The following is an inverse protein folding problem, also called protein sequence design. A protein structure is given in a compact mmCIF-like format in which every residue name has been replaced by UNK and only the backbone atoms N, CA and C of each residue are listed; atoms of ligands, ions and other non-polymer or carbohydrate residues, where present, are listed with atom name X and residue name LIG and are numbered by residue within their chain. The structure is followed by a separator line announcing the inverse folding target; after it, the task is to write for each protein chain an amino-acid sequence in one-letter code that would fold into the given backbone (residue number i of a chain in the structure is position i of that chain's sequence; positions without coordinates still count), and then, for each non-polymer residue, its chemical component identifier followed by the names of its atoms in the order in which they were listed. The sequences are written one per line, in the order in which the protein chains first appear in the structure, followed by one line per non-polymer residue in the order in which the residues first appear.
data_IF_557971675963
#
_entry.id   IF_557971675963
#
_cell.length_a   1.000
_cell.length_b   1.000
_cell.length_c   1.000
_cell.angle_alpha   90.00
_cell.angle_beta   90.00
_cell.angle_gamma   90.00
#
_symmetry.space_group_name_H-M   'P 1'
#
loop_
_entity.id
_entity.type
_entity.pdbx_description
1 polymer ?
#
# COMPACT_ATOMS: atom_id res chain seq x y z
N UNK A 1 14.54 1.13 -24.94
CA UNK A 1 15.59 2.00 -25.17
C UNK A 1 15.37 2.97 -23.98
N UNK A 2 16.53 2.51 -23.01
CA UNK A 2 17.20 3.73 -22.10
C UNK A 2 16.63 4.88 -22.53
N UNK A 3 15.83 5.98 -22.78
CA UNK A 3 16.52 7.14 -22.52
C UNK A 3 17.03 7.80 -20.93
N UNK A 4 18.08 8.05 -21.19
CA UNK A 4 18.66 8.86 -19.93
C UNK A 4 18.18 9.96 -19.87
N UNK A 5 17.44 10.77 -18.68
CA UNK A 5 16.46 11.44 -18.19
C UNK A 5 18.12 12.42 -17.29
N UNK A 6 18.14 13.65 -17.47
CA UNK A 6 18.94 14.22 -16.65
C UNK A 6 17.97 14.87 -15.41
N UNK A 7 18.44 14.63 -14.39
CA UNK A 7 18.22 15.29 -12.97
C UNK A 7 19.11 16.80 -13.05
N UNK A 8 18.57 17.76 -12.61
CA UNK A 8 19.39 19.14 -12.50
C UNK A 8 19.24 19.84 -10.99
N UNK A 9 19.76 20.30 -10.66
CA UNK A 9 19.66 20.82 -9.30
C UNK A 9 20.16 22.46 -10.00
N UNK A 10 19.54 23.74 -9.26
CA UNK A 10 19.54 25.36 -9.81
C UNK A 10 19.99 25.73 -8.68
N UNK A 11 20.91 26.19 -7.79
CA UNK A 11 21.04 26.76 -6.65
C UNK A 11 21.13 28.42 -6.73
N UNK A 12 20.17 28.65 -6.02
CA UNK A 12 20.04 30.02 -6.52
C UNK A 12 20.74 30.78 -4.86
N UNK A 13 22.02 31.45 -4.65
CA UNK A 13 22.36 31.76 -3.44
C UNK A 13 22.17 32.89 -2.84
N UNK A 14 21.70 33.84 -3.76
CA UNK A 14 21.35 35.20 -3.19
C UNK A 14 19.53 35.07 -2.87
N UNK A 15 18.83 33.94 -3.43
CA UNK A 15 17.64 33.77 -3.26
C UNK A 15 17.23 32.58 -2.21
N UNK A 16 18.47 32.02 -1.34
CA UNK A 16 18.40 31.24 -0.67
C UNK A 16 17.61 29.86 -1.15
N UNK A 17 17.31 29.77 -2.30
CA UNK A 17 16.68 28.17 -2.73
C UNK A 17 17.33 27.04 -3.63
N UNK A 18 17.17 26.50 -3.79
CA UNK A 18 17.48 25.28 -4.84
C UNK A 18 16.22 24.81 -5.31
N UNK A 19 16.47 24.78 -6.77
CA UNK A 19 15.38 24.13 -7.76
C UNK A 19 15.49 22.81 -7.85
N UNK A 20 14.67 21.78 -8.48
CA UNK A 20 15.08 20.96 -8.79
C UNK A 20 14.17 19.82 -10.15
N UNK A 21 14.78 19.61 -10.81
CA UNK A 21 14.17 19.38 -12.14
C UNK A 21 13.99 17.73 -12.66
N UNK A 22 13.71 17.56 -13.47
CA UNK A 22 13.31 16.17 -14.11
C UNK A 22 13.24 16.64 -15.55
N UNK A 23 14.14 16.06 -16.22
CA UNK A 23 14.64 17.31 -17.72
C UNK A 23 14.82 18.70 -17.50
N UNK A 24 13.60 19.14 -18.43
CA UNK A 24 13.36 20.84 -18.54
C UNK A 24 12.07 20.91 -17.30
N UNK A 25 11.47 19.93 -16.64
CA UNK A 25 10.29 19.87 -15.94
C UNK A 25 10.63 19.91 -14.51
N UNK A 26 10.78 21.25 -13.92
CA UNK A 26 10.82 21.57 -12.38
C UNK A 26 10.00 20.85 -11.29
N UNK A 27 10.36 20.11 -10.70
CA UNK A 27 9.57 19.48 -9.79
C UNK A 27 9.96 19.95 -8.61
N UNK A 28 10.01 20.88 -7.93
CA UNK A 28 10.18 21.43 -6.72
C UNK A 28 11.17 22.35 -6.30
N UNK A 29 10.77 23.22 -5.56
CA UNK A 29 11.49 24.64 -4.60
C UNK A 29 11.79 24.39 -3.41
N UNK A 30 12.92 23.97 -2.84
CA UNK A 30 13.20 24.43 -1.55
C UNK A 30 13.81 25.35 -0.71
N UNK A 31 14.09 26.11 -0.07
CA UNK A 31 14.78 26.75 1.21
C UNK A 31 16.51 26.45 0.77
N UNK A 32 17.75 26.81 0.59
CA UNK A 32 18.36 26.30 0.81
C UNK A 32 19.03 26.89 2.04
N UNK A 33 19.12 27.09 3.27
CA UNK A 33 19.64 28.30 4.31
C UNK A 33 20.95 27.78 4.10
N UNK A 34 21.88 26.93 4.22
CA UNK A 34 23.03 26.66 3.87
C UNK A 34 23.91 27.37 3.02
N UNK A 35 23.14 27.97 1.81
CA UNK A 35 23.78 28.27 1.20
C UNK A 35 23.84 29.82 1.02
N UNK A 36 23.40 30.31 2.33
CA UNK A 36 23.28 31.64 2.91
C UNK A 36 24.51 32.39 3.27
N UNK A 37 24.87 33.32 2.31
CA UNK A 37 26.16 34.60 2.66
C UNK A 37 27.09 33.14 1.75
N UNK A 38 27.26 32.23 1.14
CA UNK A 38 27.83 32.06 0.05
C UNK A 38 27.67 32.80 -1.59
N UNK A 39 28.90 33.40 -1.70
CA UNK A 39 29.05 34.43 -3.07
C UNK A 39 30.47 33.69 -4.13
N UNK A 40 29.78 33.71 -5.31
CA UNK A 40 30.79 32.91 -6.38
C UNK A 40 31.33 34.42 -7.24
N UNK A 41 32.18 35.10 -7.22
CA UNK A 41 32.75 36.20 -8.02
C UNK A 41 33.60 34.94 -9.25
N UNK A 42 33.31 36.00 -10.66
CA UNK A 42 33.74 35.31 -11.74
C UNK A 42 35.18 35.19 -12.21
N UNK A 43 35.50 35.81 -11.05
CA UNK A 43 37.42 35.80 -10.80
C UNK A 43 37.85 35.00 -10.17
N UNK A 44 37.30 34.02 -9.23
CA UNK A 44 38.03 33.27 -8.12
C UNK A 44 37.64 32.07 -8.93
N UNK A 45 39.01 31.15 -9.20
CA UNK A 45 38.84 29.70 -9.46
C UNK A 45 37.62 28.86 -8.60
N UNK A 46 36.38 28.35 -8.45
CA UNK A 46 35.82 27.73 -8.05
C UNK A 46 36.52 25.93 -8.10
N UNK A 47 37.66 25.66 -7.59
CA UNK A 47 38.37 24.45 -6.96
C UNK A 47 37.59 23.11 -7.64
N UNK A 48 36.55 23.04 -6.25
CA UNK A 48 35.72 21.95 -5.94
C UNK A 48 34.47 22.65 -5.24
N UNK A 49 32.92 22.09 -5.21
CA UNK A 49 32.11 21.89 -4.40
C UNK A 49 31.45 21.00 -3.82
N UNK A 50 31.69 20.58 -2.60
CA UNK A 50 31.35 18.96 -2.21
C UNK A 50 29.79 19.59 -1.38
N UNK A 51 29.27 18.81 -2.09
CA UNK A 51 27.47 18.24 -1.32
C UNK A 51 28.01 17.26 -0.76
N UNK A 52 27.45 17.43 0.90
CA UNK A 52 27.19 16.11 1.60
C UNK A 52 26.21 15.78 1.83
N UNK A 53 25.49 14.65 1.55
CA UNK A 53 24.01 13.92 1.62
C UNK A 53 22.99 15.16 1.16
N UNK A 54 22.86 14.30 -0.01
CA UNK A 54 21.49 14.47 -0.53
C UNK A 54 20.81 13.36 -0.71
N UNK A 55 19.85 12.38 -0.09
CA UNK A 55 19.20 11.21 -0.77
C UNK A 55 17.95 11.87 -1.58
N UNK A 56 17.00 11.60 -2.37
CA UNK A 56 15.83 11.24 -2.94
C UNK A 56 15.57 10.24 -2.47
N UNK A 57 15.08 10.36 -1.23
CA UNK A 57 13.73 9.68 -1.12
C UNK A 57 13.09 9.42 -0.79
N UNK A 58 12.17 8.83 -1.98
CA UNK A 58 10.73 8.80 -1.87
C UNK A 58 10.08 7.72 -0.90
N UNK A 59 9.35 8.24 0.10
CA UNK A 59 9.22 7.26 0.78
C UNK A 59 8.92 6.00 0.42
N UNK A 60 9.79 5.06 0.61
CA UNK A 60 9.22 3.35 -0.31
C UNK A 60 8.11 3.11 0.28
N UNK A 61 7.17 2.73 -0.38
CA UNK A 61 6.03 1.88 0.39
C UNK A 61 6.53 0.53 0.39
N UNK A 62 5.92 0.56 1.96
CA UNK A 62 6.72 -0.89 2.41
C UNK A 62 5.81 -1.79 1.99
N UNK A 63 3.84 -1.69 1.34
CA UNK A 63 2.84 -2.83 1.43
C UNK A 63 3.52 -3.48 -0.05
N UNK A 64 3.44 -4.63 -0.52
CA UNK A 64 3.76 -5.30 -1.55
C UNK A 64 2.40 -5.39 -2.33
N UNK A 65 2.20 -5.01 -3.79
CA UNK A 65 0.92 -5.21 -3.93
C UNK A 65 -0.39 -4.72 -3.13
N UNK A 66 -0.23 -3.47 -3.08
CA UNK A 66 -1.03 -2.76 -2.11
C UNK A 66 -2.42 -2.02 -3.03
N UNK A 67 -2.41 -2.30 -4.49
CA UNK A 67 -3.21 -2.26 -4.97
C UNK A 67 -3.81 -3.30 -6.06
N UNK A 68 -3.64 -4.10 -5.61
CA UNK A 68 -4.03 -5.56 -6.12
C UNK A 68 -4.12 -5.80 -7.47
N UNK A 69 -3.46 -5.32 -8.50
CA UNK A 69 -2.54 -4.81 -9.90
C UNK A 69 -2.17 -6.65 -10.03
N UNK A 70 -1.58 -7.06 -8.96
CA UNK A 70 -0.09 -7.83 -9.39
C UNK A 70 -1.36 -9.15 -9.21
N UNK A 71 -1.60 -9.54 -10.18
CA UNK A 71 -2.52 -10.68 -10.30
C UNK A 71 -1.95 -11.43 -11.94
N UNK A 72 -1.33 -13.01 -11.19
CA UNK A 72 -1.09 -14.15 -12.34
C UNK A 72 -1.56 -15.22 -12.60
N UNK A 73 -1.48 -15.50 -13.20
CA UNK A 73 -1.96 -17.20 -13.94
C UNK A 73 -1.08 -18.13 -13.15
N UNK A 74 -1.84 -18.95 -12.58
CA UNK A 74 -1.35 -19.84 -10.94
C UNK A 74 -0.05 -20.55 -11.38
N UNK A 75 0.96 -20.87 -10.35
CA UNK A 75 1.62 -21.53 -10.63
C UNK A 75 2.78 -20.41 -11.64
N UNK A 76 2.82 -19.37 -12.08
CA UNK A 76 3.57 -18.43 -12.84
C UNK A 76 3.79 -16.95 -12.53
N UNK A 77 4.83 -16.06 -12.36
CA UNK A 77 4.68 -14.41 -11.91
C UNK A 77 4.98 -13.74 -13.02
N UNK A 78 5.14 -14.49 -14.46
CA UNK A 78 5.12 -13.60 -15.59
C UNK A 78 4.00 -13.56 -16.26
N UNK A 79 3.34 -14.31 -16.11
CA UNK A 79 2.02 -14.49 -17.08
C UNK A 79 0.80 -14.04 -16.62
N UNK A 80 0.34 -12.49 -16.47
CA UNK A 80 -0.12 -11.52 -15.83
C UNK A 80 -1.72 -12.09 -16.38
N UNK A 81 -3.11 -11.85 -15.10
CA UNK A 81 -4.27 -12.32 -15.40
C UNK A 81 -4.96 -10.98 -15.23
N UNK A 82 -6.05 -11.30 -15.94
CA UNK A 82 -7.52 -10.12 -15.82
C UNK A 82 -8.30 -10.96 -15.27
N UNK A 83 -9.22 -10.36 -14.57
CA UNK A 83 -10.29 -11.15 -14.21
C UNK A 83 -11.96 -10.93 -14.65
N UNK A 84 -11.67 -9.97 -15.94
CA UNK A 84 -12.77 -9.81 -17.02
C UNK A 84 -13.96 -9.54 -16.05
N UNK A 85 -13.97 -8.69 -15.44
CA UNK A 85 -15.51 -8.31 -14.40
C UNK A 85 -15.88 -9.06 -13.42
N UNK A 86 -14.88 -10.32 -13.46
CA UNK A 86 -15.08 -11.43 -12.17
C UNK A 86 -14.49 -11.04 -10.69
N UNK A 87 -14.45 -12.09 -10.07
CA UNK A 87 -13.75 -11.99 -8.59
C UNK A 87 -13.60 -13.29 -8.01
N UNK A 88 -12.12 -13.26 -7.32
CA UNK A 88 -11.67 -14.62 -6.75
C UNK A 88 -12.83 -14.88 -5.14
N UNK A 89 -12.26 -16.26 -5.04
CA UNK A 89 -12.72 -16.56 -3.73
C UNK A 89 -12.08 -15.85 -2.34
N UNK A 90 -10.99 -15.51 -2.44
CA UNK A 90 -10.35 -15.11 -1.65
C UNK A 90 -8.78 -14.65 -2.35
N UNK A 91 -7.89 -14.27 -1.88
CA UNK A 91 -6.04 -14.06 -1.86
C UNK A 91 -5.00 -15.00 -2.21
N UNK A 92 -4.39 -14.56 -1.96
CA UNK A 92 -2.70 -15.36 -2.27
C UNK A 92 -2.21 -16.53 -3.28
N UNK A 93 -1.61 -17.82 -2.94
CA UNK A 93 -1.24 -18.34 -4.72
C UNK A 93 -2.54 -19.19 -4.76
N UNK A 94 -3.05 -19.64 -6.12
CA UNK A 94 -3.99 -20.88 -6.42
C UNK A 94 -5.48 -20.07 -6.26
N UNK A 95 -5.50 -18.72 -5.56
CA UNK A 95 -6.72 -17.90 -5.56
C UNK A 95 -7.58 -18.85 -6.57
N UNK A 96 -8.90 -19.52 -6.12
CA UNK A 96 -10.08 -19.95 -7.16
C UNK A 96 -10.71 -18.83 -7.95
N UNK A 97 -11.29 -18.08 -8.98
CA UNK A 97 -12.37 -17.66 -9.00
C UNK A 97 -13.68 -18.42 -9.16
N UNK A 98 -14.46 -16.90 -8.06
CA UNK A 98 -16.41 -17.48 -7.51
C UNK A 98 -16.91 -17.12 -8.75
N UNK A 99 -16.40 -16.17 -9.43
CA UNK A 99 -17.31 -15.88 -10.80
C UNK A 99 -16.77 -15.48 -12.15
N UNK A 100 -17.13 -15.45 -12.96
CA UNK A 100 -16.02 -15.09 -14.41
C UNK A 100 -15.45 -15.96 -14.40
N UNK A 101 -14.26 -15.81 -15.51
CA UNK A 101 -12.77 -16.17 -16.11
C UNK A 101 -11.90 -15.43 -15.82
N UNK A 102 -10.50 -15.54 -15.60
CA UNK A 102 -9.52 -15.12 -15.65
C UNK A 102 -8.74 -15.15 -17.09
N UNK A 103 -8.72 -14.18 -17.30
CA UNK A 103 -7.75 -14.06 -19.05
C UNK A 103 -6.23 -14.14 -18.96
N UNK A 104 -5.59 -14.82 -19.08
CA UNK A 104 -4.30 -14.62 -19.05
C UNK A 104 -3.38 -13.86 -20.50
N UNK A 105 -2.33 -13.52 -19.90
CA UNK A 105 -1.45 -12.29 -21.47
C UNK A 105 -0.57 -13.63 -22.37
N UNK A 106 -0.73 -14.73 -21.74
CA UNK A 106 -0.35 -15.58 -22.30
C UNK A 106 -1.51 -16.13 -23.97
N UNK A 107 -2.63 -15.44 -23.73
CA UNK A 107 -3.45 -15.72 -24.53
C UNK A 107 -4.62 -16.94 -24.29
N UNK A 108 -4.17 -17.61 -23.14
CA UNK A 108 -5.49 -18.90 -22.34
C UNK A 108 -6.00 -18.16 -21.30
N UNK A 109 -7.11 -18.78 -20.93
CA UNK A 109 -8.22 -18.45 -19.87
C UNK A 109 -8.09 -19.46 -19.06
N UNK A 110 -8.70 -19.22 -17.93
CA UNK A 110 -8.58 -20.28 -16.70
C UNK A 110 -9.78 -19.46 -15.18
N UNK A 111 -10.09 -20.53 -14.35
CA UNK A 111 -10.25 -20.35 -13.06
C UNK A 111 -9.58 -20.09 -11.79
N UNK A 112 -8.28 -20.00 -12.18
CA UNK A 112 -7.16 -19.93 -10.68
C UNK A 112 -6.65 -19.15 -11.06
N UNK A 113 -5.72 -18.25 -10.03
CA UNK A 113 -4.91 -17.11 -9.69
C UNK A 113 -3.99 -16.69 -8.79
N UNK A 114 -3.02 -16.30 -8.98
CA UNK A 114 -1.82 -15.94 -7.91
C UNK A 114 -1.97 -14.54 -7.75
N UNK A 115 -2.39 -13.80 -6.29
CA UNK A 115 -2.27 -12.82 -5.56
C UNK A 115 -1.06 -12.65 -4.79
N UNK A 116 -0.30 -12.67 -5.19
CA UNK A 116 0.39 -12.21 -4.00
C UNK A 116 0.55 -10.58 -2.95
N UNK A 117 1.56 -11.26 -1.95
CA UNK A 117 1.36 -10.25 -0.69
C UNK A 117 0.60 -10.24 0.43
N UNK A 118 -0.44 -11.21 -0.35
CA UNK A 118 -1.57 -11.29 0.96
C UNK A 118 -2.23 -12.67 1.15
N UNK A 119 -2.37 -13.01 2.58
CA UNK A 119 -3.15 -14.07 3.11
C UNK A 119 -4.40 -13.94 3.96
N UNK A 120 -4.84 -14.89 3.90
CA UNK A 120 -6.28 -14.97 4.64
C UNK A 120 -5.91 -14.37 6.20
N UNK A 121 -6.14 -13.67 7.02
CA UNK A 121 -5.87 -13.52 8.60
C UNK A 121 -6.34 -15.01 9.10
N UNK A 122 -5.64 -15.54 10.34
CA UNK A 122 -5.38 -16.19 10.56
C UNK A 122 -6.45 -16.52 12.31
N UNK A 123 -7.68 -17.10 12.21
CA UNK A 123 -8.83 -17.49 13.17
C UNK A 123 -9.64 -16.18 12.45
N UNK A 124 -9.63 -16.01 11.30
CA UNK A 124 -10.81 -15.84 10.31
C UNK A 124 -12.13 -16.63 9.94
N UNK A 125 -13.05 -16.40 9.67
CA UNK A 125 -14.06 -17.28 8.51
C UNK A 125 -13.62 -16.32 7.15
N UNK A 126 -14.36 -17.79 5.93
CA UNK A 126 -14.58 -16.85 4.53
C UNK A 126 -15.51 -16.54 5.13
N UNK A 127 -15.65 -15.76 3.90
CA UNK A 127 -17.10 -15.40 3.35
C UNK A 127 -17.76 -16.27 2.66
N UNK A 128 -19.08 -16.47 2.82
CA UNK A 128 -20.17 -17.60 2.50
C UNK A 128 -19.66 -18.72 2.56
N UNK A 129 -20.57 -19.49 2.50
CA UNK A 129 -19.79 -21.18 1.67
C UNK A 129 -19.03 -21.03 0.40
N UNK A 130 -17.77 -20.60 0.44
CA UNK A 130 -16.84 -20.87 -0.20
C UNK A 130 -16.04 -22.08 -0.26
N UNK A 131 -15.63 -23.03 -0.92
CA UNK A 131 -14.75 -23.31 -0.84
C UNK A 131 -14.08 -24.09 0.21
N UNK A 132 -14.19 -24.66 1.28
CA UNK A 132 -13.63 -24.94 2.53
C UNK A 132 -12.47 -25.24 2.66
N UNK A 133 -11.60 -26.25 1.52
CA UNK A 133 -10.50 -26.60 0.93
C UNK A 133 -9.46 -25.35 0.86
N UNK A 134 -9.90 -24.16 0.59
CA UNK A 134 -9.01 -23.12 -0.05
C UNK A 134 -8.72 -22.17 1.15
N UNK A 135 -7.91 -22.29 1.71
CA UNK A 135 -7.89 -21.76 3.57
C UNK A 135 -7.77 -19.96 3.62
N UNK A 136 -7.42 -19.09 2.45
CA UNK A 136 -6.93 -17.34 2.06
C UNK A 136 -8.59 -17.01 1.59
N UNK A 137 -9.56 -17.47 1.91
CA UNK A 137 -11.43 -17.21 1.91
C UNK A 137 -12.00 -15.91 2.46
N UNK A 138 -11.08 -15.18 2.76
CA UNK A 138 -11.36 -14.06 3.86
C UNK A 138 -12.43 -12.84 2.90
N UNK A 139 -12.24 -12.53 1.76
CA UNK A 139 -12.26 -11.68 0.82
C UNK A 139 -12.56 -11.52 -0.60
N UNK A 140 -12.49 -11.20 -1.09
CA UNK A 140 -12.28 -11.34 -2.90
C UNK A 140 -11.17 -9.97 -3.46
N UNK A 141 -10.62 -10.42 -4.62
CA UNK A 141 -10.28 -9.56 -5.47
C UNK A 141 -11.22 -9.18 -6.69
N UNK A 142 -11.71 -8.17 -6.30
CA UNK A 142 -12.52 -7.74 -8.19
C UNK A 142 -12.03 -6.97 -8.71
N UNK A 143 -12.65 -6.86 -10.14
CA UNK A 143 -12.51 -5.75 -11.00
C UNK A 143 -13.41 -4.17 -10.48
N UNK A 144 -12.77 -3.23 -9.44
CA UNK A 144 -13.42 -2.23 -9.44
C UNK A 144 -12.73 -1.31 -8.35
N UNK A 145 -11.11 -1.38 -8.63
CA UNK A 145 -10.51 -0.36 -8.39
C UNK A 145 -10.32 1.07 -8.50
N UNK A 146 -9.86 1.70 -7.09
CA UNK A 146 -9.35 3.25 -7.32
C UNK A 146 -8.31 3.53 -7.96
N UNK A 147 -7.32 2.47 -7.72
CA UNK A 147 -6.23 2.76 -8.14
C UNK A 147 -5.50 1.77 -8.97
N UNK A 148 -6.15 1.82 -10.38
CA UNK A 148 -5.96 0.25 -11.48
C UNK A 148 -7.53 -0.21 -11.25
N UNK A 149 -6.86 -1.42 -11.74
CA UNK A 149 -8.51 -2.16 -12.20
C UNK A 149 -9.39 -3.00 -11.11
N UNK A 150 -8.42 -3.27 -10.64
CA UNK A 150 -9.09 -4.33 -9.01
C UNK A 150 -8.50 -3.28 -7.54
N UNK A 151 -9.61 -4.28 -6.25
CA UNK A 151 -9.81 -4.15 -5.28
C UNK A 151 -10.43 -5.20 -4.55
N UNK A 152 -9.10 -5.13 -3.18
CA UNK A 152 -9.98 -6.18 -2.06
C UNK A 152 -11.44 -5.47 -1.70
N UNK A 153 -12.22 -6.88 -1.45
CA UNK A 153 -13.27 -6.75 -1.28
C UNK A 153 -13.62 -7.93 0.07
N UNK A 154 -14.49 -7.39 1.37
CA UNK A 154 -15.01 -7.97 2.45
C UNK A 154 -16.57 -7.74 2.80
N UNK A 155 -16.99 -9.15 2.93
CA UNK A 155 -18.59 -8.71 3.32
C UNK A 155 -19.11 -8.81 3.99
N UNK A 156 -19.95 -7.79 4.65
CA UNK A 156 -20.61 -7.76 6.46
C UNK A 156 -22.08 -8.71 6.57
N UNK A 157 -22.14 -8.64 7.56
CA UNK A 157 -24.05 -8.99 8.24
C UNK A 157 -24.99 -8.84 7.11
N UNK A 158 -25.16 -7.91 6.24
CA UNK A 158 -26.08 -8.07 5.53
C UNK A 158 -26.54 -8.90 4.45
N UNK A 159 -24.90 -9.52 4.00
CA UNK A 159 -25.11 -10.72 3.07
C UNK A 159 -24.59 -11.63 3.79
N UNK A 160 -25.27 -12.03 5.13
CA UNK A 160 -24.94 -12.88 5.77
C UNK A 160 -23.34 -13.51 6.34
N UNK A 161 -22.34 -12.72 6.23
CA UNK A 161 -21.08 -12.29 6.66
C UNK A 161 -20.94 -11.82 7.44
N UNK A 162 -21.44 -11.87 9.15
CA UNK A 162 -21.07 -11.50 10.35
C UNK A 162 -20.15 -11.09 10.80
N UNK A 163 -19.14 -12.48 10.37
CA UNK A 163 -18.18 -13.05 10.71
C UNK A 163 -17.33 -11.73 10.21
N UNK A 164 -17.32 -11.19 9.35
CA UNK A 164 -16.27 -10.26 8.70
C UNK A 164 -15.39 -10.98 7.92
N UNK A 165 -14.06 -10.38 7.73
CA UNK A 165 -13.08 -11.06 7.00
C UNK A 165 -12.04 -9.85 6.11
N UNK A 166 -10.67 -10.78 7.63
CA UNK A 166 -9.80 -9.67 7.28
C UNK A 166 -8.23 -10.57 6.39
N UNK A 167 -7.49 -10.11 5.26
CA UNK A 167 -5.98 -10.40 4.95
C UNK A 167 -5.45 -9.59 5.82
N UNK A 168 -3.93 -10.09 5.55
CA UNK A 168 -2.74 -9.80 6.36
C UNK A 168 -1.60 -9.72 5.14
N UNK A 169 -0.40 -9.11 4.76
CA UNK A 169 0.96 -8.92 4.30
C UNK A 169 1.02 -10.37 4.82
N UNK A 170 1.25 -11.26 3.29
CA UNK A 170 2.21 -12.48 3.37
C UNK A 170 3.56 -13.01 3.95
N UNK A 171 4.28 -11.44 4.06
CA UNK A 171 5.77 -11.39 4.73
C UNK A 171 5.79 -10.26 5.33
N UNK A 172 7.28 -9.94 5.67
CA UNK A 172 7.34 -9.11 7.03
C UNK A 172 7.77 -8.16 5.70
N UNK A 173 7.06 -6.71 6.36
CA UNK A 173 7.56 -5.35 5.68
C UNK A 173 8.58 -4.90 6.39
N UNK A 174 9.64 -5.33 7.07
CA UNK A 174 10.79 -5.33 7.75
C UNK A 174 10.77 -4.94 8.85
N UNK A 175 11.59 -4.59 9.71
CA UNK A 175 11.55 -4.78 11.28
C UNK A 175 11.47 -3.57 11.24
N UNK A 176 10.65 -3.24 13.00
CA UNK A 176 10.11 -1.99 13.72
C UNK A 176 11.31 -0.70 14.02
N UNK A 177 10.95 0.88 13.32
CA UNK A 177 12.49 1.43 13.48
C UNK A 177 12.14 2.02 13.92
N UNK A 178 12.48 3.03 15.00
CA UNK A 178 12.45 4.46 15.84
C UNK A 178 12.18 5.47 14.66
N UNK A 179 10.85 5.45 14.31
CA UNK A 179 10.53 6.74 13.01
C UNK A 179 9.00 6.78 13.63
N UNK A 180 8.49 7.84 12.68
CA UNK A 180 7.10 7.60 12.17
C UNK A 180 6.60 6.75 11.04
N UNK A 181 5.81 6.22 11.43
CA UNK A 181 5.29 5.47 10.03
C UNK A 181 3.46 5.81 9.96
N UNK A 182 3.66 6.12 8.64
CA UNK A 182 2.09 6.25 7.95
C UNK A 182 1.05 4.96 7.53
N UNK A 183 0.37 4.49 7.91
CA UNK A 183 -0.19 3.64 7.04
C UNK A 183 -1.73 4.15 6.81
N UNK A 184 -1.63 3.73 5.28
CA UNK A 184 -3.43 4.00 4.84
C UNK A 184 -3.71 3.42 3.79
N UNK A 185 -4.77 3.32 3.62
CA UNK A 185 -5.72 2.93 2.80
C UNK A 185 -7.56 3.89 2.05
N UNK A 186 -7.36 3.27 0.99
CA UNK A 186 -8.73 3.86 0.79
C UNK A 186 -9.72 3.05 0.75
N UNK A 187 -11.12 3.41 1.10
CA UNK A 187 -12.75 2.07 1.55
C UNK A 187 -13.59 2.73 0.74
N UNK A 188 -14.68 1.87 0.23
CA UNK A 188 -15.88 2.18 -0.22
C UNK A 188 -16.89 1.11 0.17
N UNK A 189 -18.31 1.34 0.67
CA UNK A 189 -18.60 0.24 0.93
C UNK A 189 -19.55 0.63 2.44
N UNK A 190 -20.27 -0.55 2.85
CA UNK A 190 -21.40 -0.39 3.90
C UNK A 190 -21.15 -1.78 4.94
N UNK A 191 -20.30 -2.59 4.55
CA UNK A 191 -19.82 -3.40 5.88
C UNK A 191 -18.42 -2.89 6.60
N UNK A 192 -19.42 -2.86 7.87
CA UNK A 192 -18.33 -2.00 8.81
C UNK A 192 -18.31 -3.01 10.37
N UNK A 193 -17.02 -3.14 11.04
CA UNK A 193 -16.19 -1.92 10.70
C UNK A 193 -15.13 -1.97 10.22
N UNK A 194 -14.88 -0.88 9.61
CA UNK A 194 -13.46 -0.80 8.65
C UNK A 194 -12.39 -1.33 9.34
N UNK A 195 -11.36 -2.12 9.30
CA UNK A 195 -10.31 -2.58 9.87
C UNK A 195 -8.93 -2.12 9.31
N UNK A 196 -8.25 -0.93 9.72
CA UNK A 196 -6.56 -1.24 9.03
C UNK A 196 -5.65 -1.22 10.14
N UNK A 197 -4.88 -2.05 10.54
CA UNK A 197 -3.83 -2.23 11.68
C UNK A 197 -2.63 -3.01 10.89
N UNK A 198 -1.70 -2.35 12.00
CA UNK A 198 -0.28 -2.17 11.75
C UNK A 198 0.01 -3.38 12.89
N UNK A 199 0.58 -4.55 12.74
CA UNK A 199 1.09 -5.70 13.59
C UNK A 199 3.07 -5.57 13.18
N UNK A 200 3.34 -5.64 14.74
CA UNK A 200 4.37 -5.78 15.34
C UNK A 200 4.94 -7.04 16.10
N UNK A 201 5.35 -7.74 15.20
CA UNK A 201 5.50 -9.43 16.00
C UNK A 201 4.16 -10.30 16.27
N UNK A 202 3.48 -9.69 15.42
CA UNK A 202 2.52 -10.20 14.99
C UNK A 202 1.14 -9.53 15.82
N UNK A 203 1.27 -8.85 17.12
CA UNK A 203 0.26 -8.01 17.78
C UNK A 203 0.23 -6.85 17.06
N UNK A 204 -1.00 -6.02 17.05
CA UNK A 204 -1.68 -4.91 16.87
C UNK A 204 -1.13 -3.89 17.64
N UNK A 205 -0.44 -2.85 16.87
CA UNK A 205 0.24 -1.75 17.69
C UNK A 205 -1.18 -0.81 17.72
N UNK A 206 -1.09 0.24 18.66
CA UNK A 206 -2.19 1.10 18.92
C UNK A 206 -1.48 2.81 18.38
N UNK A 207 -2.52 3.04 17.41
CA UNK A 207 -1.82 4.34 16.50
C UNK A 207 -1.81 5.38 17.72
N UNK A 208 -1.29 6.07 17.55
CA UNK A 208 -0.83 7.82 18.00
C UNK A 208 -2.59 8.69 17.69
N UNK A 209 -2.66 8.45 16.01
CA UNK A 209 -3.89 9.00 15.24
C UNK A 209 -4.54 8.41 14.95
N UNK A 210 -5.83 8.51 14.35
CA UNK A 210 -6.24 7.61 13.56
C UNK A 210 -7.41 8.71 12.44
N UNK A 211 -8.06 8.34 11.55
CA UNK A 211 -8.58 8.60 10.48
C UNK A 211 -9.76 7.47 9.97
N UNK A 212 -10.99 7.60 10.19
CA UNK A 212 -12.06 6.60 10.24
C UNK A 212 -13.41 7.69 9.37
N UNK A 213 -13.20 7.66 8.02
CA UNK A 213 -14.53 8.52 7.56
C UNK A 213 -15.91 7.43 8.12
N UNK A 214 -16.77 8.01 7.59
CA UNK A 214 -18.23 7.14 7.72
C UNK A 214 -18.34 6.93 5.56
N UNK A 215 -17.95 5.77 5.47
CA UNK A 215 -17.72 5.41 4.09
C UNK A 215 -19.03 5.42 3.19
N UNK A 216 -19.33 6.24 2.86
CA UNK A 216 -20.42 6.79 1.62
C UNK A 216 -19.99 6.63 0.42
N UNK A 217 -20.58 6.12 -0.46
CA UNK A 217 -21.21 6.80 -1.87
C UNK A 217 -19.26 6.43 -2.54
N UNK A 218 -17.98 7.23 -2.18
CA UNK A 218 -17.32 7.29 -2.63
C UNK A 218 -16.24 6.69 -1.96
N UNK A 219 -15.04 6.32 -2.89
CA UNK A 219 -13.44 6.06 -1.84
C UNK A 219 -13.29 6.70 -1.10
N UNK A 220 -12.95 6.59 0.14
CA UNK A 220 -12.85 7.15 1.46
C UNK A 220 -11.37 7.06 1.84
N UNK A 221 -10.01 7.88 2.30
CA UNK A 221 -8.94 7.52 3.09
C UNK A 221 -9.19 7.18 4.53
N UNK A 222 -8.70 5.86 4.74
CA UNK A 222 -9.08 5.60 6.01
C UNK A 222 -7.12 5.33 6.65
N UNK A 223 -6.59 6.17 7.65
CA UNK A 223 -5.17 6.22 7.66
C UNK A 223 -4.86 5.81 9.46
N UNK A 224 -3.67 5.63 9.53
CA UNK A 224 -3.20 5.39 10.67
C UNK A 224 -1.50 5.88 10.72
N UNK A 225 -1.52 6.62 12.25
CA UNK A 225 -0.08 7.20 12.11
C UNK A 225 0.61 6.49 13.45
N UNK A 226 1.75 6.22 13.61
CA UNK A 226 2.39 5.69 14.44
C UNK A 226 3.60 6.18 15.27
N UNK A 227 3.44 7.22 15.82
CA UNK A 227 5.23 7.52 16.31
C UNK A 227 6.07 6.71 16.64
N UNK A 228 6.85 7.31 17.18
CA UNK A 228 8.30 6.86 18.13
C UNK A 228 7.48 6.24 19.62
N UNK A 229 6.76 6.70 20.41
CA UNK A 229 6.30 6.79 21.45
C UNK A 229 5.55 5.23 21.23
N UNK A 230 4.88 5.29 20.06
CA UNK A 230 3.54 4.07 20.15
C UNK A 230 4.61 3.08 19.70
N UNK A 231 5.78 2.96 19.12
CA UNK A 231 6.75 1.61 18.31
C UNK A 231 7.58 1.51 19.27
N UNK A 232 7.54 2.26 20.62
CA UNK A 232 9.10 1.60 21.80
C UNK A 232 8.69 0.51 22.41
N UNK A 233 7.73 0.00 22.36
CA UNK A 233 7.73 -1.50 22.68
C UNK A 233 7.93 -2.46 21.63
N UNK A 234 8.21 -2.22 20.67
CA UNK A 234 7.97 -2.93 19.47
C UNK A 234 9.62 -2.80 18.96
N UNK A 235 10.06 -2.13 18.72
CA UNK A 235 11.69 -2.03 18.28
C UNK A 235 12.29 -3.07 17.44
N UNK A 236 12.57 -3.67 16.40
CA UNK A 236 13.12 -4.25 16.04
C UNK A 236 12.40 -5.81 15.71
N UNK A 237 10.91 -5.75 15.74
CA UNK A 237 9.89 -7.03 16.16
C UNK A 237 9.55 -6.80 14.22
N UNK A 238 8.96 -7.68 14.15
CA UNK A 238 8.90 -7.77 12.32
C UNK A 238 7.79 -7.00 12.15
N UNK A 239 6.88 -6.30 11.25
CA UNK A 239 5.81 -5.37 10.64
C UNK A 239 5.21 -6.50 9.37
N UNK A 240 3.36 -6.24 9.92
CA UNK A 240 2.74 -6.49 8.96
C UNK A 240 1.69 -5.97 8.97
N UNK A 241 0.86 -5.80 7.81
CA UNK A 241 -0.46 -5.07 7.71
C UNK A 241 -1.17 -6.07 7.60
N UNK A 242 -2.65 -5.28 8.02
CA UNK A 242 -3.70 -6.11 8.18
C UNK A 242 -5.03 -5.47 8.14
N UNK A 243 -6.10 -6.02 7.12
CA UNK A 243 -7.34 -5.15 6.59
C UNK A 243 -8.37 -5.77 6.26
N UNK A 244 -9.27 -5.50 6.31
CA UNK A 244 -10.76 -5.59 5.66
C UNK A 244 -11.82 -5.29 6.28
N UNK A 245 -12.63 -5.64 6.83
CA UNK A 245 -14.33 -5.57 7.68
C UNK A 245 -13.92 -6.50 9.07
N UNK A 246 -13.98 -5.94 10.29
CA UNK A 246 -13.99 -6.63 11.30
C UNK A 246 -14.95 -7.06 11.95
N UNK A 247 -14.89 -8.35 13.21
CA UNK A 247 -16.02 -8.87 13.48
C UNK A 247 -17.16 -8.26 14.03
N UNK A 248 -18.49 -9.44 13.80
CA UNK A 248 -20.44 -8.46 14.15
C UNK A 248 -20.15 -7.74 12.92
N UNK A 249 -19.72 -7.84 12.06
CA UNK A 249 -19.68 -6.87 10.72
C UNK A 249 -21.20 -6.71 10.27
N UNK A 250 -21.61 -5.49 9.95
CA UNK A 250 -22.95 -4.94 9.38
C UNK A 250 -22.50 -4.33 8.32
N UNK A 251 -24.01 -4.13 7.52
CA UNK A 251 -23.71 -3.73 5.69
C UNK A 251 -23.62 -4.75 5.03
N UNK A 252 -23.82 -4.44 3.80
CA UNK A 252 -23.27 -5.30 3.08
C UNK A 252 -21.74 -5.70 2.21
N UNK A 253 -21.51 -4.96 1.53
CA UNK A 253 -19.87 -4.82 1.73
C UNK A 253 -19.19 -3.75 1.42
N UNK A 254 -17.76 -3.87 1.74
CA UNK A 254 -16.49 -3.00 1.68
C UNK A 254 -15.92 -3.42 0.68
N UNK A 255 -15.21 -2.23 -0.06
CA UNK A 255 -13.76 -2.86 -0.88
C UNK A 255 -12.83 -1.66 -0.14
N UNK A 256 -11.50 -2.51 -0.26
CA UNK A 256 -10.45 -1.84 0.10
C UNK A 256 -9.50 -1.82 -1.02
N UNK A 257 -8.71 -0.79 -1.29
CA UNK A 257 -7.75 -0.68 -2.27
C UNK A 257 -6.32 0.76 -2.03
N UNK A 258 -5.47 0.49 -2.82
CA UNK A 258 -4.67 1.50 -2.45
C UNK A 258 -4.10 1.44 -1.17
N UNK A 259 -3.19 0.42 -0.53
CA UNK A 259 -2.86 0.06 0.82
C UNK A 259 -1.20 0.74 0.78
N UNK A 260 -1.05 1.44 1.65
CA UNK A 260 0.41 2.12 1.81
C UNK A 260 0.88 2.09 3.25
N UNK A 261 1.98 1.70 3.12
CA UNK A 261 3.19 1.86 4.90
C UNK A 261 4.43 2.40 4.29
N UNK A 262 4.34 3.84 5.01
CA UNK A 262 5.19 4.80 4.58
C UNK A 262 5.77 5.21 6.09
N UNK A 263 7.50 5.43 6.11
CA UNK A 263 8.04 5.79 7.13
C UNK A 263 8.87 7.21 6.79
N UNK A 264 8.97 7.99 7.57
CA UNK A 264 9.64 9.33 7.85
C UNK A 264 10.37 8.61 9.35
N UNK A 265 11.79 9.05 8.97
CA UNK A 265 13.11 9.67 10.16
C UNK A 265 12.69 10.35 10.71
N UNK A 266 12.79 10.09 12.32
CA UNK A 266 12.89 11.07 13.63
C UNK A 266 13.77 12.04 13.28
N UNK A 267 13.70 13.47 12.83
CA UNK A 267 14.37 14.62 12.90
C UNK A 267 15.11 15.02 14.50
#
# INVERSE_FOLDING_TARGET
RDQWVQLRIVMNFDGNACDFYYGDTLLGSLECPSAMGFDIWPDDDVDVIYYDDFSFESPTDLVPNGDFEQIFKSGWNTITADLDGGWTQGVGMGAIMDDGTALYSDGTSGNSVDIPGWIGSQGWEGSYDRDTSFVNRQGSVQASGVDGSHAFLANGGGWGNASGGLIESSESLGDVKDCTYTLAMVANGEATPAVLELLAGGVVVTPSSSVDPALTGEFQEVSRIYDAASLAGFLGEPLTVRLGVGRNAQGSQTRFDNVTLVFEASK
#
